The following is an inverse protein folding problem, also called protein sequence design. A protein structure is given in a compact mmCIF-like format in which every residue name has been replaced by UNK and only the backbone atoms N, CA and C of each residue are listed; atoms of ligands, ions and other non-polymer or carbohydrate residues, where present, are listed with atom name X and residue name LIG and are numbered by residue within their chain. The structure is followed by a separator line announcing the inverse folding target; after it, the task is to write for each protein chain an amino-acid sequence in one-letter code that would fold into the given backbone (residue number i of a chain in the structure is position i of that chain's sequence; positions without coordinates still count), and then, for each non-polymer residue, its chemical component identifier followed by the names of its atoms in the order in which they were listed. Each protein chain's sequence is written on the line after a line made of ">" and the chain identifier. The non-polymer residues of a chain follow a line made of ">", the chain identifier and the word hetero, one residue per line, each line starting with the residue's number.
data_IF_160002467324
#
_entry.id   IF_160002467324
#
_cell.length_a   1.000
_cell.length_b   1.000
_cell.length_c   1.000
_cell.angle_alpha   90.00
_cell.angle_beta   90.00
_cell.angle_gamma   90.00
#
_symmetry.space_group_name_H-M   'P 1'
#
loop_
_entity.id
_entity.type
_entity.pdbx_description
1 polymer ?
#
# COMPACT_ATOMS: atom_id res chain seq x y z
N UNK A 1 7.79 10.45 8.82
CA UNK A 1 7.50 9.42 9.67
C UNK A 1 6.16 8.80 9.90
N UNK A 2 6.04 7.87 9.85
CA UNK A 2 4.01 7.40 10.12
C UNK A 2 4.28 6.10 10.91
N UNK A 3 3.31 5.83 12.31
CA UNK A 3 3.09 5.19 13.11
C UNK A 3 1.97 5.19 13.60
N UNK A 4 0.90 4.27 12.82
CA UNK A 4 -0.53 4.03 13.00
C UNK A 4 -0.68 2.54 14.39
N UNK A 5 -1.06 3.00 15.22
CA UNK A 5 -1.51 1.96 16.35
C UNK A 5 -2.68 2.73 17.35
N UNK A 6 -3.79 1.53 17.13
CA UNK A 6 -4.81 1.60 18.09
C UNK A 6 -4.48 1.38 19.80
N UNK A 7 -3.61 0.96 20.09
CA UNK A 7 -2.96 0.97 21.62
C UNK A 7 -1.27 2.23 21.49
N UNK A 8 -1.29 2.27 23.12
CA UNK A 8 0.80 3.06 23.22
C UNK A 8 1.17 1.83 23.19
N UNK A 9 2.20 2.34 21.81
CA UNK A 9 3.30 1.28 21.99
C UNK A 9 5.18 1.82 22.96
N UNK A 10 5.25 1.35 23.48
CA UNK A 10 6.64 1.97 24.19
C UNK A 10 8.20 1.21 23.84
N UNK A 11 9.06 1.86 24.82
CA UNK A 11 10.23 2.07 24.10
C UNK A 11 10.43 1.05 22.66
N UNK A 12 10.07 2.04 21.83
CA UNK A 12 10.75 2.29 20.54
C UNK A 12 11.72 3.16 20.63
N UNK A 13 12.69 2.96 19.23
CA UNK A 13 13.71 3.84 19.03
C UNK A 13 13.68 4.11 17.45
N UNK A 14 13.67 5.52 16.89
CA UNK A 14 14.15 5.86 15.87
C UNK A 14 14.93 7.11 15.85
N UNK A 15 15.99 6.44 15.11
CA UNK A 15 16.84 7.53 14.44
C UNK A 15 17.21 7.33 13.35
N UNK A 16 17.93 8.34 12.88
CA UNK A 16 18.78 9.01 11.35
C UNK A 16 17.41 8.43 10.43
N UNK A 17 16.44 8.28 10.43
CA UNK A 17 15.42 8.41 9.51
C UNK A 17 15.09 9.72 8.47
N UNK A 18 15.37 9.62 6.82
CA UNK A 18 15.16 10.56 6.29
C UNK A 18 13.69 10.46 6.01
N UNK A 19 12.44 11.03 6.22
CA UNK A 19 11.40 10.86 5.80
C UNK A 19 10.77 12.41 5.06
N UNK A 20 10.19 12.39 3.73
CA UNK A 20 9.43 13.08 3.12
C UNK A 20 7.69 13.08 2.93
N UNK A 21 7.20 13.84 3.72
CA UNK A 21 5.69 13.82 3.35
C UNK A 21 5.23 14.72 2.56
N UNK A 22 4.05 14.58 1.11
CA UNK A 22 3.97 15.01 0.09
C UNK A 22 2.30 15.11 -0.08
N UNK A 23 1.71 15.26 -1.46
CA UNK A 23 0.58 15.29 -1.43
C UNK A 23 0.05 14.03 -1.62
N UNK A 24 -1.34 13.56 -1.25
CA UNK A 24 -1.62 12.07 -1.20
C UNK A 24 -2.06 11.12 -2.35
N UNK A 25 -2.08 12.31 -3.65
CA UNK A 25 -2.44 12.08 -4.20
C UNK A 25 -3.88 12.34 -4.58
N UNK A 26 -4.78 11.86 -5.35
CA UNK A 26 -6.35 11.19 -5.97
C UNK A 26 -6.94 10.02 -5.19
N UNK A 27 -5.85 8.90 -4.81
CA UNK A 27 -5.84 7.54 -5.24
C UNK A 27 -6.37 7.30 -3.68
N UNK A 28 -7.54 6.50 -3.61
CA UNK A 28 -7.79 5.64 -2.33
C UNK A 28 -8.17 4.01 -3.04
N UNK A 29 -7.29 3.15 -2.02
CA UNK A 29 -7.27 2.09 -1.69
C UNK A 29 -8.52 1.22 -0.50
N UNK A 30 -9.50 0.44 -1.17
CA UNK A 30 -10.29 0.30 -0.21
C UNK A 30 -10.90 1.37 0.90
N UNK A 31 -10.94 2.46 0.84
CA UNK A 31 -11.99 3.20 1.76
C UNK A 31 -10.55 3.90 2.56
N UNK A 32 -9.21 3.54 1.85
CA UNK A 32 -7.95 3.83 2.77
C UNK A 32 -7.28 5.61 1.80
N UNK A 33 -7.31 6.68 2.41
CA UNK A 33 -6.33 7.50 1.55
C UNK A 33 -4.61 7.44 2.09
N UNK A 34 -4.27 8.22 1.06
CA UNK A 34 -2.54 7.71 1.39
C UNK A 34 -2.48 8.82 2.65
N UNK A 35 -3.16 9.57 3.30
CA UNK A 35 -3.61 10.07 4.57
C UNK A 35 -3.09 11.82 4.12
N UNK A 36 -2.91 12.83 5.44
CA UNK A 36 -2.44 14.29 5.18
C UNK A 36 -1.32 15.09 4.44
N UNK A 37 -0.19 13.95 4.15
CA UNK A 37 1.13 14.23 3.46
C UNK A 37 1.91 15.26 4.70
N UNK A 38 1.47 14.83 6.16
CA UNK A 38 2.24 15.26 7.23
C UNK A 38 3.81 14.79 7.03
N UNK A 39 4.87 15.78 7.93
CA UNK A 39 6.49 15.49 7.74
C UNK A 39 6.31 14.16 9.02
N UNK A 40 5.37 14.05 9.92
CA UNK A 40 5.02 12.91 10.95
C UNK A 40 4.12 12.86 11.53
N UNK A 41 3.62 11.86 11.34
CA UNK A 41 1.82 11.19 12.12
C UNK A 41 2.61 9.84 13.09
N UNK A 42 2.88 10.22 14.39
CA UNK A 42 2.87 8.64 15.33
C UNK A 42 1.96 8.87 16.40
N UNK A 43 0.82 7.89 16.53
CA UNK A 43 -0.20 8.41 17.06
C UNK A 43 -0.28 8.35 18.73
N UNK A 44 0.22 7.05 19.23
CA UNK A 44 0.31 6.96 20.77
C UNK A 44 1.92 5.88 21.32
N UNK A 45 3.01 7.29 20.91
CA UNK A 45 4.24 6.56 21.61
C UNK A 45 4.28 6.77 23.43
N UNK A 46 4.46 6.15 24.01
CA UNK A 46 5.15 5.80 25.30
C UNK A 46 6.07 6.94 25.42
N UNK A 47 6.27 7.19 27.42
CA UNK A 47 7.35 8.02 27.54
C UNK A 47 8.51 7.80 27.34
N UNK A 48 8.79 6.07 27.09
CA UNK A 48 9.99 5.67 26.89
C UNK A 48 10.67 5.53 25.58
N UNK A 49 9.73 5.81 24.13
CA UNK A 49 9.66 6.09 23.28
C UNK A 49 10.33 6.75 22.90
N UNK A 50 11.86 7.15 22.09
CA UNK A 50 12.67 7.94 21.18
C UNK A 50 12.33 8.14 19.80
N UNK A 51 12.39 8.90 19.59
CA UNK A 51 11.93 9.63 17.92
C UNK A 51 12.71 10.64 17.45
N UNK A 52 14.36 10.16 17.73
CA UNK A 52 14.99 11.53 17.85
C UNK A 52 15.94 11.90 16.75
N UNK A 53 16.41 12.61 16.78
CA UNK A 53 17.85 12.54 15.47
C UNK A 53 17.14 12.30 13.73
N UNK A 54 15.60 12.10 13.84
CA UNK A 54 15.49 12.16 12.29
C UNK A 54 14.87 13.41 11.51
N UNK A 55 15.64 13.27 10.23
CA UNK A 55 15.71 14.16 9.40
C UNK A 55 13.83 14.41 8.30
N UNK A 56 12.69 14.77 8.83
CA UNK A 56 12.11 14.75 8.25
C UNK A 56 11.49 16.00 7.58
N UNK A 57 10.35 16.23 6.41
CA UNK A 57 10.44 17.00 5.82
C UNK A 57 8.86 16.98 5.11
N UNK A 58 8.05 18.14 4.42
CA UNK A 58 7.21 18.20 3.43
C UNK A 58 7.88 18.21 1.63
N UNK A 59 6.80 17.92 0.95
CA UNK A 59 7.08 18.70 -0.41
C UNK A 59 5.02 19.10 -1.14
N UNK A 60 5.11 19.81 -1.37
CA UNK A 60 4.35 21.01 -1.64
C UNK A 60 3.14 21.30 -1.14
N UNK A 61 3.10 20.90 0.50
CA UNK A 61 2.62 20.54 1.23
C UNK A 61 3.40 21.66 2.99
N UNK A 62 2.27 22.55 4.15
CA UNK A 62 3.15 23.18 4.85
C UNK A 62 3.36 21.82 5.69
N UNK A 63 4.89 22.78 6.16
CA UNK A 63 5.29 21.62 7.05
C UNK A 63 4.63 21.52 8.62
N UNK A 64 4.30 20.58 9.22
CA UNK A 64 3.51 20.00 10.28
C UNK A 64 3.29 18.66 10.14
N UNK A 65 2.99 17.80 11.65
CA UNK A 65 2.63 16.67 11.78
C UNK A 65 2.02 16.44 12.86
N UNK A 66 2.01 15.79 14.25
CA UNK A 66 2.01 15.29 15.43
C UNK A 66 2.95 13.83 15.85
N UNK A 67 3.33 13.75 16.81
CA UNK A 67 3.72 13.06 17.94
C UNK A 67 3.02 13.09 18.64
N UNK A 68 2.49 12.54 19.11
CA UNK A 68 1.38 11.53 20.44
C UNK A 68 0.42 13.09 20.26
N UNK A 69 0.29 13.61 21.46
CA UNK A 69 -0.66 14.99 21.79
C UNK A 69 0.22 16.11 21.43
N UNK A 70 1.24 16.16 21.39
CA UNK A 70 1.70 17.25 20.49
C UNK A 70 1.73 17.29 18.80
N UNK A 71 1.36 18.37 18.76
CA UNK A 71 1.28 18.96 17.16
C UNK A 71 2.09 19.98 16.87
N UNK A 72 2.89 19.73 16.09
CA UNK A 72 3.74 21.00 15.16
C UNK A 72 3.66 21.73 13.75
N UNK A 73 3.49 22.74 14.07
CA UNK A 73 3.84 23.25 12.10
C UNK A 73 5.16 23.99 12.34
N UNK A 74 5.90 24.21 12.73
CA UNK A 74 7.43 24.82 12.56
C UNK A 74 8.44 23.31 13.76
N UNK A 75 9.76 23.84 13.10
CA UNK A 75 11.00 22.28 13.70
C UNK A 75 11.26 23.34 15.19
N UNK A 76 11.04 24.25 15.53
CA UNK A 76 10.93 24.92 16.86
C UNK A 76 9.80 24.34 17.61
N UNK A 77 8.83 23.88 16.80
CA UNK A 77 7.57 23.60 17.90
C UNK A 77 7.53 21.95 17.73
N UNK A 78 8.45 21.16 16.77
CA UNK A 78 9.05 19.61 16.74
C UNK A 78 10.28 19.67 18.21
N UNK A 79 11.01 20.49 17.99
CA UNK A 79 12.52 20.34 19.10
C UNK A 79 11.87 20.43 20.28
N UNK A 80 10.78 20.93 20.71
CA UNK A 80 9.99 21.46 22.09
C UNK A 80 9.58 20.12 22.43
N UNK A 81 9.21 18.99 21.93
CA UNK A 81 7.97 17.94 22.05
C UNK A 81 9.35 17.34 22.73
N UNK A 82 8.54 15.93 24.02
CA UNK A 82 9.75 15.19 23.78
C UNK A 82 10.69 14.00 23.05
N UNK A 83 10.04 13.86 22.08
CA UNK A 83 10.26 12.81 21.27
C UNK A 83 11.17 13.09 20.24
N UNK A 84 11.33 14.46 19.68
CA UNK A 84 12.53 14.64 18.62
C UNK A 84 12.34 15.85 18.43
N UNK A 85 13.57 16.21 19.70
CA UNK A 85 14.37 17.12 20.42
C UNK A 85 15.62 17.26 19.27
N UNK A 86 16.09 16.55 18.14
CA UNK A 86 17.69 16.75 17.49
C UNK A 86 16.89 16.67 16.04
N UNK A 87 15.33 17.06 15.65
CA UNK A 87 15.15 16.70 14.18
C UNK A 87 15.65 17.87 13.68
N UNK A 88 15.55 17.60 12.22
CA UNK A 88 16.14 18.34 10.81
C UNK A 88 14.82 18.64 10.39
N UNK A 89 14.91 19.40 10.08
CA UNK A 89 14.03 19.86 8.83
C UNK A 89 14.62 19.69 7.43
N UNK A 90 14.41 19.13 6.35
CA UNK A 90 14.20 18.52 5.31
C UNK A 90 13.23 19.06 4.14
N UNK A 91 13.82 19.09 2.63
CA UNK A 91 12.61 19.27 1.75
C UNK A 91 13.76 18.14 0.62
N UNK A 92 12.99 18.18 -0.70
CA UNK A 92 13.39 17.50 -2.02
C UNK A 92 14.93 17.58 -1.98
N UNK A 93 15.33 18.87 -2.14
CA UNK A 93 16.67 19.30 -2.46
C UNK A 93 17.71 18.76 -1.61
N UNK A 94 17.73 17.85 -0.74
CA UNK A 94 18.57 16.76 -0.29
C UNK A 94 18.93 15.61 -1.27
N UNK A 95 18.43 15.17 -2.09
CA UNK A 95 18.47 14.50 -3.02
C UNK A 95 18.88 15.09 -4.62
N UNK A 96 20.10 14.49 -5.01
CA UNK A 96 20.42 14.96 -6.75
C UNK A 96 19.75 15.14 -7.93
N UNK A 97 18.27 15.40 -7.34
CA UNK A 97 17.12 15.04 -8.52
C UNK A 97 16.21 13.77 -8.80
N UNK A 98 15.87 13.53 -7.82
CA UNK A 98 14.59 12.57 -7.34
C UNK A 98 13.67 13.38 -7.30
N UNK A 99 12.11 12.91 -8.35
CA UNK A 99 10.95 13.35 -8.43
C UNK A 99 9.97 12.59 -7.11
N UNK A 100 9.73 13.70 -6.42
CA UNK A 100 8.62 12.96 -5.39
C UNK A 100 7.38 11.76 -6.26
N UNK A 101 7.04 10.99 -5.64
CA UNK A 101 6.35 10.05 -5.96
C UNK A 101 5.10 10.25 -6.13
N UNK A 102 4.65 11.00 -6.93
CA UNK A 102 3.08 11.14 -7.56
C UNK A 102 2.71 10.38 -9.23
N UNK A 103 1.34 9.59 -8.45
CA UNK A 103 0.84 8.91 -7.62
C UNK A 103 1.69 8.25 -6.84
N UNK A 104 1.55 7.96 -5.83
CA UNK A 104 2.86 7.26 -4.53
C UNK A 104 2.59 6.33 -4.60
N UNK A 105 1.83 5.53 -5.78
CA UNK A 105 1.55 3.95 -5.80
C UNK A 105 0.92 4.22 -7.12
N UNK A 106 1.86 3.99 -7.98
CA UNK A 106 1.07 3.40 -9.95
C UNK A 106 0.57 2.57 -10.03
N UNK A 107 -0.74 2.83 -10.98
CA UNK A 107 -1.71 1.88 -11.19
C UNK A 107 -0.83 0.91 -11.99
N UNK A 108 -1.86 -0.55 -11.88
CA UNK A 108 -1.16 -1.60 -12.40
C UNK A 108 -1.69 -2.11 -13.16
N UNK A 109 -1.78 -2.53 -14.55
CA UNK A 109 -2.51 -2.83 -15.40
C UNK A 109 -3.18 -4.11 -14.99
N UNK A 110 -4.35 -4.98 -15.13
CA UNK A 110 -4.44 -6.13 -14.85
C UNK A 110 -3.93 -7.13 -15.05
N UNK A 111 -2.90 -8.24 -14.04
CA UNK A 111 -1.70 -9.30 -14.77
C UNK A 111 -2.65 -10.24 -15.52
N UNK A 112 -1.96 -10.29 -17.06
CA UNK A 112 -2.69 -11.69 -17.25
C UNK A 112 -2.03 -13.01 -16.17
N UNK A 113 -3.06 -13.56 -16.05
CA UNK A 113 -2.46 -14.80 -14.75
C UNK A 113 -2.85 -16.51 -15.40
N UNK A 114 -2.83 -16.58 -17.00
CA UNK A 114 -2.91 -17.42 -17.81
C UNK A 114 -1.43 -18.21 -17.83
N UNK A 115 -1.76 -20.00 -17.51
CA UNK A 115 -0.35 -20.44 -17.34
C UNK A 115 0.29 -20.22 -18.47
N UNK A 116 1.12 -20.34 -19.14
CA UNK A 116 1.96 -20.74 -20.10
C UNK A 116 1.86 -22.42 -21.04
N UNK A 117 1.13 -22.55 -21.82
CA UNK A 117 1.56 -24.13 -22.49
C UNK A 117 3.03 -24.57 -21.60
N UNK A 118 2.42 -26.23 -21.53
CA UNK A 118 3.72 -27.17 -21.26
C UNK A 118 4.34 -26.46 -19.81
N UNK A 119 3.72 -25.35 -19.13
CA UNK A 119 4.41 -25.41 -17.51
C UNK A 119 4.19 -26.41 -16.73
N UNK A 120 4.83 -26.62 -15.03
CA UNK A 120 4.61 -27.66 -14.47
C UNK A 120 3.48 -27.55 -13.22
N UNK A 121 2.11 -26.75 -14.21
CA UNK A 121 1.40 -26.45 -13.17
C UNK A 121 -0.01 -27.05 -14.30
N UNK A 122 0.23 -27.52 -15.42
CA UNK A 122 -0.89 -27.15 -16.44
C UNK A 122 -1.30 -29.27 -16.64
N UNK A 123 -1.91 -29.71 -15.80
CA UNK A 123 -2.49 -30.82 -15.96
C UNK A 123 -2.11 -31.45 -14.51
N UNK A 124 -1.97 -30.24 -13.60
CA UNK A 124 -0.90 -31.00 -12.01
C UNK A 124 -2.52 -30.52 -10.69
N UNK A 125 -3.34 -30.13 -11.28
CA UNK A 125 -4.46 -30.20 -10.12
C UNK A 125 -4.91 -31.69 -9.89
N UNK A 126 -5.23 -31.32 -8.26
CA UNK A 126 -6.12 -32.53 -7.75
C UNK A 126 -8.03 -31.99 -8.42
N UNK A 127 -8.72 -32.42 -8.97
CA UNK A 127 -10.25 -32.87 -8.81
C UNK A 127 -11.03 -32.41 -8.06
N UNK A 128 -11.36 -31.39 -8.04
CA UNK A 128 -12.43 -30.82 -6.78
C UNK A 128 -13.91 -30.88 -7.56
N UNK A 129 -14.49 -31.95 -6.97
CA UNK A 129 -15.82 -32.12 -7.46
C UNK A 129 -17.02 -30.42 -7.56
N UNK A 130 -17.07 -30.30 -8.35
CA UNK A 130 -17.87 -29.11 -8.62
C UNK A 130 -17.35 -27.65 -8.65
N UNK A 131 -15.79 -27.56 -8.61
CA UNK A 131 -15.10 -26.64 -8.64
C UNK A 131 -14.36 -26.15 -9.60
N UNK A 132 -13.61 -27.68 -10.77
CA UNK A 132 -12.46 -27.30 -11.23
C UNK A 132 -13.06 -28.54 -12.26
N UNK A 133 -14.12 -29.15 -12.70
CA UNK A 133 -14.79 -29.80 -13.50
C UNK A 133 -14.28 -30.10 -14.79
N UNK A 134 -14.53 -28.21 -15.29
CA UNK A 134 -14.41 -28.00 -16.94
C UNK A 134 -12.91 -28.17 -17.55
N UNK A 135 -11.84 -28.14 -16.86
CA UNK A 135 -10.60 -28.48 -17.30
C UNK A 135 -10.59 -29.35 -18.65
N UNK A 136 -9.65 -28.96 -19.69
CA UNK A 136 -9.52 -29.84 -20.89
C UNK A 136 -8.65 -30.47 -21.31
N UNK A 137 -7.63 -31.06 -20.17
CA UNK A 137 -6.65 -32.33 -20.81
C UNK A 137 -6.66 -33.39 -19.49
N UNK A 138 -5.37 -33.42 -18.71
CA UNK A 138 -5.49 -34.80 -17.96
C UNK A 138 -6.33 -34.45 -16.62
N UNK A 139 -5.86 -33.25 -16.59
CA UNK A 139 -6.32 -32.61 -15.07
C UNK A 139 -6.15 -31.15 -14.92
N UNK A 140 -6.83 -30.62 -13.99
CA UNK A 140 -7.18 -28.82 -13.75
C UNK A 140 -5.42 -28.69 -13.80
N UNK A 141 -5.62 -27.29 -14.27
CA UNK A 141 -4.35 -26.30 -14.47
C UNK A 141 -4.00 -26.05 -12.56
N UNK A 142 -2.95 -26.01 -11.87
CA UNK A 142 -2.85 -25.05 -10.36
C UNK A 142 -2.74 -23.78 -11.39
N UNK A 143 -3.63 -23.09 -10.60
CA UNK A 143 -3.89 -21.79 -10.61
C UNK A 143 -5.34 -20.85 -10.86
N UNK A 144 -5.38 -20.02 -11.21
CA UNK A 144 -6.79 -19.32 -11.52
C UNK A 144 -7.19 -19.70 -12.68
N UNK A 145 -6.79 -20.06 -13.84
CA UNK A 145 -6.92 -20.08 -14.70
C UNK A 145 -6.77 -21.66 -15.51
N UNK A 146 -7.30 -21.82 -16.47
CA UNK A 146 -7.20 -23.11 -17.69
C UNK A 146 -6.60 -22.61 -18.54
N UNK A 147 -5.40 -23.20 -18.90
CA UNK A 147 -5.20 -22.91 -20.67
C UNK A 147 -5.87 -23.25 -21.14
N UNK A 148 -5.78 -22.34 -22.47
CA UNK A 148 -6.36 -22.16 -23.86
C UNK A 148 -8.58 -21.99 -23.22
N UNK A 149 -8.97 -22.19 -22.04
CA UNK A 149 -10.04 -21.16 -21.96
C UNK A 149 -10.21 -20.04 -21.71
N UNK A 150 -11.48 -19.44 -22.13
CA UNK A 150 -11.46 -17.94 -21.92
C UNK A 150 -11.59 -17.64 -20.93
N UNK A 151 -10.90 -15.94 -20.10
CA UNK A 151 -10.94 -15.98 -19.15
C UNK A 151 -12.31 -15.77 -17.96
N UNK A 152 -12.58 -16.33 -16.96
CA UNK A 152 -14.25 -16.15 -16.25
C UNK A 152 -14.65 -14.36 -16.20
N UNK A 153 -15.59 -14.35 -16.37
CA UNK A 153 -15.96 -12.93 -16.24
C UNK A 153 -15.91 -12.94 -14.58
N UNK A 154 -15.30 -12.00 -13.75
CA UNK A 154 -15.61 -11.41 -12.61
C UNK A 154 -16.62 -10.58 -12.76
N UNK A 155 -16.89 -10.36 -11.76
CA UNK A 155 -17.73 -9.31 -11.09
C UNK A 155 -19.67 -9.42 -11.11
N UNK A 156 -20.40 -8.20 -10.91
CA UNK A 156 -21.77 -8.55 -11.38
C UNK A 156 -21.94 -9.04 -12.80
N UNK A 157 -23.06 -10.11 -12.79
CA UNK A 157 -23.54 -10.69 -14.44
C UNK A 157 -24.57 -9.74 -14.86
N UNK A 158 -24.16 -9.53 -16.15
CA UNK A 158 -25.36 -8.44 -17.16
C UNK A 158 -26.94 -9.00 -16.72
N UNK A 159 -27.54 -7.95 -16.94
CA UNK A 159 -29.00 -8.08 -16.73
C UNK A 159 -29.59 -9.14 -17.75
N UNK A 160 -29.86 -10.54 -17.25
CA UNK A 160 -30.38 -11.31 -18.09
C UNK A 160 -29.47 -12.42 -18.54
N UNK A 161 -28.49 -12.39 -17.94
CA UNK A 161 -27.65 -13.76 -18.36
C UNK A 161 -27.14 -14.55 -16.96
N UNK A 162 -27.51 -15.62 -17.25
CA UNK A 162 -27.57 -16.72 -15.92
C UNK A 162 -26.95 -17.68 -16.64
N UNK A 163 -26.77 -18.68 -15.78
CA UNK A 163 -25.90 -20.32 -15.83
C UNK A 163 -26.71 -20.85 -17.20
N UNK A 164 -28.11 -20.87 -17.50
CA UNK A 164 -28.64 -21.27 -18.53
C UNK A 164 -28.56 -20.26 -19.64
N UNK A 165 -28.09 -18.79 -19.86
CA UNK A 165 -28.35 -18.03 -20.75
C UNK A 165 -26.40 -17.74 -20.93
N UNK A 166 -25.36 -18.29 -21.01
CA UNK A 166 -24.22 -17.76 -21.07
C UNK A 166 -24.25 -16.86 -22.36
N UNK A 167 -22.78 -16.25 -21.83
CA UNK A 167 -22.44 -15.30 -23.10
C UNK A 167 -21.35 -16.22 -23.61
N UNK A 168 -22.39 -16.69 -25.04
CA UNK A 168 -21.73 -16.99 -25.85
C UNK A 168 -20.93 -16.14 -27.18
N UNK A 169 -20.14 -16.04 -27.14
CA UNK A 169 -19.19 -15.43 -28.00
C UNK A 169 -18.28 -16.62 -28.69
#
# INVERSE_FOLDING_TARGET
>A
LRVSSSAMFDHALFRNNLCIGGPPGETRWGGYGAGRGEAARVNAPGPQCSLDYDAIGTYQTPFAGSIGQQRFSSLDELRRGPHETHGVQVDMSVFAGVDFPSPPLPERQPPDLTPRPGTAVVDAGVKLPNVNDDFLDAGPDIGAYEVGRPAPHYGPRPRGVDEETSTRQ
#
